data_IF_366321618965
#
_entry.id   IF_366321618965
#
_cell.length_a   1.000
_cell.length_b   1.000
_cell.length_c   1.000
_cell.angle_alpha   90.00
_cell.angle_beta   90.00
_cell.angle_gamma   90.00
#
_symmetry.space_group_name_H-M   'P 1'
#
loop_
_entity.id
_entity.type
_entity.pdbx_description
1 polymer ?
#
# COMPACT_ATOMS: atom_id res chain seq x y z
N UNK A 1 -10.74 10.72 -15.12
CA UNK A 1 -10.60 9.56 -16.36
C UNK A 1 -11.94 9.66 -16.68
N UNK A 2 -11.89 8.98 -17.83
CA UNK A 2 -13.28 8.94 -18.29
C UNK A 2 -13.90 7.28 -18.26
N UNK A 3 -14.93 7.06 -18.39
CA UNK A 3 -15.94 5.85 -18.23
C UNK A 3 -15.58 4.96 -18.99
N UNK A 4 -15.05 4.88 -19.98
CA UNK A 4 -13.97 4.19 -20.87
C UNK A 4 -12.66 3.66 -20.52
N UNK A 5 -12.18 4.37 -19.49
CA UNK A 5 -10.97 3.81 -18.98
C UNK A 5 -11.28 3.34 -17.49
N UNK A 6 -12.22 3.44 -16.94
CA UNK A 6 -12.97 2.80 -15.58
C UNK A 6 -13.25 1.07 -16.27
N UNK A 7 -13.94 1.27 -17.24
CA UNK A 7 -14.27 -0.08 -18.14
C UNK A 7 -13.06 -1.12 -18.66
N UNK A 8 -11.91 -0.29 -18.81
CA UNK A 8 -10.92 -1.04 -19.42
C UNK A 8 -10.08 -1.18 -18.15
N UNK A 9 -10.08 -0.71 -16.61
CA UNK A 9 -9.39 -1.59 -15.70
C UNK A 9 -10.51 -2.65 -15.61
N UNK A 10 -11.43 -2.58 -15.07
CA UNK A 10 -12.16 -3.56 -15.03
C UNK A 10 -12.61 -4.68 -15.66
N UNK A 11 -12.50 -4.87 -17.21
CA UNK A 11 -12.08 -5.67 -17.90
C UNK A 11 -10.66 -6.64 -18.22
N UNK A 12 -9.34 -5.41 -17.97
CA UNK A 12 -8.27 -5.78 -17.89
C UNK A 12 -7.88 -6.71 -16.56
N UNK A 13 -8.53 -6.46 -15.36
CA UNK A 13 -8.71 -7.53 -14.15
C UNK A 13 -9.46 -9.02 -14.35
N UNK A 14 -10.91 -8.44 -15.33
CA UNK A 14 -12.03 -9.68 -14.95
C UNK A 14 -11.40 -10.67 -16.23
N UNK A 15 -10.23 -10.22 -17.13
CA UNK A 15 -9.62 -11.32 -18.11
C UNK A 15 -8.39 -11.74 -17.87
N UNK A 16 -7.65 -11.12 -16.85
CA UNK A 16 -6.32 -11.62 -16.33
C UNK A 16 -5.23 -10.78 -17.45
N UNK A 17 -5.35 -9.42 -17.82
CA UNK A 17 -4.46 -9.32 -18.95
C UNK A 17 -4.23 -8.15 -18.42
N UNK A 18 -2.80 -8.31 -18.16
CA UNK A 18 -1.70 -7.75 -17.21
C UNK A 18 -1.62 -5.83 -17.88
N UNK A 19 -1.47 -6.13 -19.37
CA UNK A 19 -1.13 -5.20 -20.02
C UNK A 19 -1.91 -3.92 -20.42
N UNK A 20 -3.54 -4.70 -20.19
CA UNK A 20 -4.55 -3.92 -21.08
C UNK A 20 -4.38 -3.22 -19.06
N UNK A 21 -4.58 -3.48 -17.91
CA UNK A 21 -5.27 -3.18 -16.18
C UNK A 21 -4.06 -1.84 -16.78
N UNK A 22 -2.68 -2.19 -16.73
CA UNK A 22 -1.28 -1.42 -16.60
C UNK A 22 -1.50 0.19 -17.24
N UNK A 23 -1.78 -0.28 -18.39
CA UNK A 23 -1.97 0.52 -20.06
C UNK A 23 -2.78 2.19 -19.07
N UNK A 24 -3.57 1.44 -17.83
CA UNK A 24 -4.52 2.71 -17.02
C UNK A 24 -3.81 3.09 -16.02
N UNK A 25 -3.72 1.94 -15.02
CA UNK A 25 -3.56 2.02 -13.29
C UNK A 25 -1.79 2.69 -13.74
N UNK A 26 -1.19 2.66 -14.36
CA UNK A 26 -0.32 2.99 -14.13
C UNK A 26 0.04 5.14 -13.63
N UNK A 27 -1.13 5.71 -14.49
CA UNK A 27 -1.57 7.06 -14.62
C UNK A 27 -1.71 7.27 -12.74
N UNK A 28 -2.39 6.39 -12.11
CA UNK A 28 -2.84 6.01 -10.54
C UNK A 28 -1.77 6.00 -9.94
N UNK A 29 -0.76 5.21 -10.34
CA UNK A 29 0.74 5.51 -9.44
C UNK A 29 1.62 6.61 -9.93
N UNK A 30 1.07 7.36 -10.78
CA UNK A 30 2.17 8.34 -10.77
C UNK A 30 1.91 9.15 -9.77
N UNK A 31 3.13 9.79 -9.08
CA UNK A 31 2.84 10.38 -7.86
C UNK A 31 2.52 11.86 -8.46
N UNK A 32 1.80 12.72 -7.46
CA UNK A 32 1.42 14.38 -7.79
C UNK A 32 2.58 15.31 -7.82
N UNK A 33 2.18 16.75 -7.59
CA UNK A 33 3.13 17.49 -8.14
C UNK A 33 4.74 17.69 -7.11
N UNK A 34 4.53 16.88 -6.07
CA UNK A 34 5.61 16.87 -5.21
C UNK A 34 6.10 15.74 -5.27
N UNK A 35 6.17 14.86 -6.07
CA UNK A 35 7.12 13.63 -6.67
C UNK A 35 6.23 12.71 -5.16
N UNK A 36 5.82 12.45 -4.84
CA UNK A 36 4.52 11.51 -4.03
C UNK A 36 3.16 11.58 -3.93
N UNK A 37 2.41 10.61 -3.42
CA UNK A 37 0.70 10.50 -2.88
C UNK A 37 1.01 11.48 -2.08
N UNK A 38 -0.55 12.25 -1.50
CA UNK A 38 -0.62 12.88 -0.77
C UNK A 38 -0.94 12.21 0.42
N UNK A 39 -1.65 11.07 0.41
CA UNK A 39 -1.57 9.91 1.37
C UNK A 39 -1.49 8.66 0.99
N UNK A 40 -1.13 7.59 1.65
CA UNK A 40 -0.72 6.25 1.50
C UNK A 40 -2.03 5.08 1.12
N UNK A 41 -2.63 4.67 0.12
CA UNK A 41 -4.09 3.80 0.36
C UNK A 41 -3.57 2.35 1.21
N UNK A 42 -4.28 2.18 2.50
CA UNK A 42 -3.19 0.59 3.13
C UNK A 42 -4.53 0.14 3.80
N UNK A 43 -4.41 -0.88 4.55
CA UNK A 43 -5.87 -1.90 5.53
C UNK A 43 -4.35 -2.91 5.53
N UNK A 44 -4.31 -2.19 7.35
CA UNK A 44 -4.17 -3.43 8.18
C UNK A 44 -4.72 -4.53 8.87
N UNK A 45 -4.53 -5.50 8.66
CA UNK A 45 -5.64 -7.21 8.82
C UNK A 45 -4.22 -7.72 9.90
N UNK A 46 -5.53 -7.84 10.93
CA UNK A 46 -4.69 -8.20 12.67
C UNK A 46 -5.58 -9.51 12.90
N UNK A 47 -5.31 -11.01 12.73
CA UNK A 47 -6.83 -11.94 13.09
C UNK A 47 -7.96 -11.61 12.56
N UNK A 48 -8.94 -11.44 13.25
CA UNK A 48 -10.25 -11.42 13.04
C UNK A 48 -10.84 -10.30 13.53
N UNK A 49 -9.88 -8.86 13.29
CA UNK A 49 -10.61 -8.00 13.94
C UNK A 49 -10.44 -7.15 12.64
N UNK A 50 -12.06 -6.16 12.64
CA UNK A 50 -11.77 -4.97 11.54
C UNK A 50 -9.91 -4.81 11.14
N UNK A 51 -10.13 -3.96 10.01
CA UNK A 51 -8.88 -3.67 9.57
C UNK A 51 -8.79 -2.62 9.94
N UNK A 52 -7.53 -2.17 9.97
CA UNK A 52 -7.17 -0.39 10.64
C UNK A 52 -6.79 0.49 9.22
N UNK A 53 -7.04 1.45 9.05
CA UNK A 53 -6.60 2.84 7.94
C UNK A 53 -6.84 3.71 8.63
N UNK A 54 -5.85 4.48 8.35
CA UNK A 54 -5.92 6.28 8.69
C UNK A 54 -5.15 6.89 7.88
N UNK A 55 -4.70 8.22 8.07
CA UNK A 55 -4.30 9.12 6.99
C UNK A 55 -2.65 8.72 7.22
N UNK A 56 -1.98 8.32 6.34
CA UNK A 56 -0.59 8.30 6.09
C UNK A 56 -0.09 8.61 5.34
N UNK A 57 0.66 10.05 5.17
CA UNK A 57 2.07 10.75 4.47
C UNK A 57 2.95 9.88 3.57
N UNK A 58 3.32 9.36 2.75
CA UNK A 58 4.34 8.66 2.00
C UNK A 58 6.00 9.32 2.63
N UNK A 59 5.88 11.01 3.22
CA UNK A 59 7.32 11.38 3.95
C UNK A 59 6.79 11.46 4.89
N UNK A 60 8.01 12.08 5.89
CA UNK A 60 8.12 12.51 7.53
C UNK A 60 7.72 13.91 7.23
N UNK A 61 7.78 14.81 8.50
CA UNK A 61 7.46 15.79 8.79
C UNK A 61 9.22 16.77 7.90
N UNK A 62 10.08 16.22 8.18
CA UNK A 62 11.42 16.46 7.37
C UNK A 62 11.52 16.67 6.02
N UNK A 63 10.43 15.96 5.51
CA UNK A 63 10.24 15.42 4.15
C UNK A 63 11.38 14.19 3.32
N UNK A 64 11.87 13.28 4.74
CA UNK A 64 12.11 12.02 4.40
C UNK A 64 11.24 10.86 4.22
N UNK A 65 11.72 9.95 3.01
CA UNK A 65 10.49 8.88 2.19
C UNK A 65 10.40 8.21 3.78
N UNK A 66 9.17 7.76 4.06
CA UNK A 66 8.69 6.75 5.25
C UNK A 66 9.01 5.92 5.12
N UNK A 67 9.15 4.82 5.68
CA UNK A 67 9.71 3.24 5.77
C UNK A 67 8.33 2.33 6.47
N UNK A 68 8.01 1.29 5.99
CA UNK A 68 7.16 0.10 6.29
C UNK A 68 7.53 0.47 8.28
N UNK A 69 8.75 0.63 8.72
CA UNK A 69 8.34 0.83 9.92
C UNK A 69 7.69 1.61 10.66
N UNK A 70 7.52 2.89 9.89
CA UNK A 70 7.07 4.23 10.02
C UNK A 70 5.59 3.95 10.07
N UNK A 71 4.98 3.62 9.15
CA UNK A 71 3.41 2.82 8.88
C UNK A 71 3.41 2.02 10.72
N UNK A 72 3.98 1.25 10.54
CA UNK A 72 3.57 0.15 11.76
C UNK A 72 4.22 0.54 12.86
N UNK A 73 4.63 1.64 13.71
CA UNK A 73 4.55 2.52 14.72
C UNK A 73 3.68 3.42 14.66
N UNK A 74 3.00 3.80 14.01
CA UNK A 74 1.63 4.83 13.56
C UNK A 74 0.47 3.83 13.99
N UNK A 75 0.37 2.73 13.13
CA UNK A 75 -1.08 1.68 13.37
C UNK A 75 -0.83 1.20 14.30
N UNK A 76 0.26 1.14 14.94
CA UNK A 76 0.46 -0.05 16.13
C UNK A 76 1.62 0.30 16.97
N UNK A 77 1.45 1.85 18.02
CA UNK A 77 2.15 2.15 18.74
C UNK A 77 2.71 1.71 20.09
N UNK A 78 1.72 1.02 20.60
CA UNK A 78 1.66 0.05 21.83
C UNK A 78 2.66 -1.16 21.19
N UNK A 79 2.82 -1.54 20.28
CA UNK A 79 3.37 -3.05 19.66
C UNK A 79 4.72 -2.67 18.91
N UNK A 80 6.22 -3.26 19.70
CA UNK A 80 7.36 -2.78 19.45
C UNK A 80 7.59 -3.33 17.62
N UNK A 81 8.13 -3.11 17.03
CA UNK A 81 8.05 -3.37 15.59
C UNK A 81 8.42 -4.58 15.50
N UNK A 82 9.71 -5.16 16.11
CA UNK A 82 10.49 -6.42 15.82
C UNK A 82 9.86 -7.23 16.42
N UNK A 83 8.38 -7.34 17.63
CA UNK A 83 7.54 -8.28 17.44
C UNK A 83 6.49 -8.57 16.19
N UNK A 84 6.52 -7.59 15.62
CA UNK A 84 5.29 -7.67 13.99
C UNK A 84 6.28 -8.90 13.29
N UNK A 85 5.30 -9.81 12.46
CA UNK A 85 5.55 -9.72 11.12
C UNK A 85 4.67 -9.52 10.51
N UNK A 86 4.52 -8.65 9.43
CA UNK A 86 4.55 -7.49 8.40
C UNK A 86 4.23 -8.79 6.62
N UNK A 87 3.13 -9.37 6.54
CA UNK A 87 3.07 -9.93 4.93
C UNK A 87 2.07 -9.26 3.87
N UNK A 88 2.97 -8.75 2.92
CA UNK A 88 2.34 -8.34 1.66
C UNK A 88 2.18 -9.59 0.44
N UNK A 89 1.40 -9.38 -0.28
CA UNK A 89 0.96 -10.79 -1.21
C UNK A 89 1.86 -12.28 -0.77
N UNK A 90 1.81 -12.22 0.19
CA UNK A 90 2.19 -13.58 0.99
C UNK A 90 3.83 -13.03 0.98
N UNK A 91 4.21 -12.93 1.00
CA UNK A 91 5.42 -12.40 1.48
C UNK A 91 6.34 -11.78 2.48
N UNK A 92 7.14 -11.27 3.31
CA UNK A 92 7.54 -10.67 4.53
C UNK A 92 8.24 -9.75 4.19
N UNK A 93 7.86 -8.59 3.94
CA UNK A 93 8.67 -7.15 3.72
C UNK A 93 9.57 -7.11 4.60
N UNK A 94 10.50 -6.44 4.24
CA UNK A 94 11.96 -5.78 5.38
C UNK A 94 11.01 -4.29 5.74
N UNK A 95 11.45 -3.90 6.94
CA UNK A 95 10.69 -2.77 7.53
C UNK A 95 11.48 -1.53 7.11
N UNK A 96 12.68 -1.78 6.76
CA UNK A 96 13.29 -0.33 5.88
C UNK A 96 12.70 -0.32 4.30
N UNK A 97 11.77 -0.91 3.99
CA UNK A 97 11.18 -0.80 2.55
C UNK A 97 10.54 0.73 2.64
N UNK A 98 10.68 1.77 1.64
CA UNK A 98 10.07 2.62 1.49
C UNK A 98 8.46 2.93 1.02
N UNK A 99 7.66 3.02 1.81
CA UNK A 99 6.14 2.78 1.78
C UNK A 99 5.42 3.53 0.56
N UNK A 100 6.36 4.68 -0.41
CA UNK A 100 5.62 5.17 -1.50
C UNK A 100 5.86 4.22 -1.90
N UNK A 101 6.90 3.43 -2.50
CA UNK A 101 7.20 2.59 -3.43
C UNK A 101 6.59 1.17 -2.75
N UNK A 102 6.00 0.69 -1.83
CA UNK A 102 5.01 -0.54 -1.80
C UNK A 102 3.97 0.18 -2.20
N UNK A 103 3.10 1.18 -2.20
CA UNK A 103 2.18 1.35 -2.63
C UNK A 103 2.28 1.37 -4.07
N UNK A 104 3.27 1.93 -4.38
CA UNK A 104 3.30 1.79 -6.48
C UNK A 104 3.38 0.21 -7.07
N UNK A 105 4.12 -0.64 -6.26
CA UNK A 105 4.80 -1.58 -6.98
C UNK A 105 3.78 -3.27 -6.08
N UNK A 106 3.40 -3.04 -4.63
CA UNK A 106 2.57 -4.15 -4.25
C UNK A 106 1.27 -3.92 -3.58
N UNK A 107 1.00 -2.93 -4.55
CA UNK A 107 -1.12 -2.68 -3.98
C UNK A 107 -1.50 -3.44 -4.86
N UNK A 108 -2.82 -3.87 -4.70
CA UNK A 108 -3.53 -4.80 -5.36
C UNK A 108 -4.25 -3.72 -6.60
N UNK A 109 -5.21 -4.41 -7.12
CA UNK A 109 -5.76 -3.81 -8.41
C UNK A 109 -6.49 -3.17 -8.05
N UNK A 110 -7.15 -2.62 -6.51
CA UNK A 110 -7.67 -2.00 -5.97
C UNK A 110 -7.00 -0.51 -5.62
N UNK A 111 -6.02 -0.14 -5.76
CA UNK A 111 -4.76 0.31 -5.51
C UNK A 111 -4.87 0.49 -3.77
N UNK A 112 -5.01 -0.58 -2.98
CA UNK A 112 -4.72 -0.71 -1.62
C UNK A 112 -3.71 -1.60 -1.62
N UNK A 113 -2.69 -1.12 -0.37
CA UNK A 113 -2.05 -2.10 0.23
C UNK A 113 -2.98 -2.90 1.16
N UNK A 114 -2.85 -4.44 0.52
CA UNK A 114 -3.65 -4.99 1.66
C UNK A 114 -2.35 -6.01 3.27
N UNK A 115 -2.32 -5.35 3.94
CA UNK A 115 -1.06 -6.10 5.25
C UNK A 115 -1.76 -6.42 5.86
N UNK A 116 -1.29 -8.13 6.22
CA UNK A 116 -1.42 -8.52 7.46
C UNK A 116 -0.04 -8.90 8.04
N UNK A 117 -0.99 -8.27 9.05
CA UNK A 117 -0.07 -8.26 10.52
C UNK A 117 -0.10 -9.32 11.77
N UNK A 118 0.73 -10.11 12.09
CA UNK A 118 0.75 -11.11 12.86
C UNK A 118 2.18 -10.84 14.01
N UNK A 119 1.51 -10.96 15.46
CA UNK A 119 2.29 -11.15 16.40
C UNK A 119 3.47 -12.26 16.64
N UNK A 120 4.95 -11.78 16.51
CA UNK A 120 5.68 -13.43 16.42
C UNK A 120 5.41 -13.84 17.84
N UNK A 121 5.19 -15.22 18.24
CA UNK A 121 5.28 -15.88 19.04
C UNK A 121 6.59 -16.31 19.68
#
# INVERSE_FOLDING_TARGET
MQKKEHNQLWLGLQNDKFDQFWAINKKLMEPGEQGNFKHIPFRCYQGDAPFSQCLVKPVTNEGNPKTLQNLMEEVYPKTPVDELSVLLHGISIPLYTPLQWLSEHLSYPDNFLHIVVNVKS
#
